data_IF_337222439849
#
_entry.id   IF_337222439849
#
_cell.length_a   1.000
_cell.length_b   1.000
_cell.length_c   1.000
_cell.angle_alpha   90.00
_cell.angle_beta   90.00
_cell.angle_gamma   90.00
#
_symmetry.space_group_name_H-M   'P 1'
#
loop_
_entity.id
_entity.type
_entity.pdbx_description
1 polymer ?
#
# COMPACT_ATOMS: atom_id res chain seq x y z
N UNK A 1 13.51 5.08 5.94
CA UNK A 1 14.25 4.77 4.20
C UNK A 1 14.02 3.22 3.26
N UNK A 2 13.86 2.53 4.54
CA UNK A 2 13.68 1.33 3.02
C UNK A 2 12.25 0.95 2.87
N UNK A 3 11.50 1.59 3.58
CA UNK A 3 9.88 1.23 3.12
C UNK A 3 9.66 2.33 1.87
N UNK A 4 10.32 3.41 1.13
CA UNK A 4 10.35 4.04 -0.02
C UNK A 4 11.22 3.56 -0.86
N UNK A 5 12.30 2.99 -0.85
CA UNK A 5 12.28 2.06 -1.60
C UNK A 5 11.94 0.62 -1.91
N UNK A 6 11.51 -0.08 -1.28
CA UNK A 6 10.28 -0.86 -1.46
C UNK A 6 9.64 -0.76 -2.10
N UNK A 7 8.29 0.07 -1.81
CA UNK A 7 7.69 1.00 -2.68
C UNK A 7 8.05 1.11 -4.15
N UNK A 8 9.33 1.86 -4.32
CA UNK A 8 9.74 2.12 -5.60
C UNK A 8 10.03 0.65 -6.38
N UNK A 9 10.91 -0.50 -5.85
CA UNK A 9 10.95 -1.44 -6.43
C UNK A 9 9.57 -2.32 -6.84
N UNK A 10 8.24 -1.97 -5.89
CA UNK A 10 7.22 -2.32 -6.24
C UNK A 10 6.43 -1.53 -7.77
N UNK A 11 6.66 -0.43 -7.45
CA UNK A 11 6.59 0.58 -8.91
C UNK A 11 7.40 0.06 -10.14
N UNK A 12 8.67 -0.21 -9.94
CA UNK A 12 9.15 -0.49 -10.73
C UNK A 12 8.92 -2.24 -11.79
N UNK A 13 8.65 -2.94 -10.58
CA UNK A 13 7.88 -4.39 -10.80
C UNK A 13 6.33 -4.49 -11.64
N UNK A 14 5.83 -3.21 -11.48
CA UNK A 14 4.40 -2.81 -11.84
C UNK A 14 4.42 -2.22 -13.26
N UNK A 15 5.59 -1.29 -13.35
CA UNK A 15 5.78 -0.82 -14.94
C UNK A 15 6.09 -2.19 -15.68
N UNK A 16 7.00 -3.03 -15.32
CA UNK A 16 7.19 -4.04 -15.72
C UNK A 16 6.29 -4.42 -16.46
N UNK A 17 5.05 -4.82 -15.19
CA UNK A 17 3.80 -5.98 -15.72
C UNK A 17 3.34 -4.45 -16.55
N UNK A 18 3.00 -3.57 -16.69
CA UNK A 18 2.38 -2.59 -17.48
C UNK A 18 2.75 -2.61 -18.63
N UNK A 19 4.04 -3.16 -19.10
CA UNK A 19 5.12 -3.01 -20.71
C UNK A 19 4.59 -4.47 -20.91
N UNK A 20 4.29 -5.87 -20.25
CA UNK A 20 4.14 -7.14 -20.57
C UNK A 20 2.24 -6.73 -21.20
N UNK A 21 1.72 -5.85 -20.50
CA UNK A 21 0.33 -5.73 -20.88
C UNK A 21 0.07 -5.04 -21.96
N UNK A 22 1.24 -3.85 -22.55
CA UNK A 22 1.24 -3.07 -23.96
C UNK A 22 1.46 -4.19 -24.64
N UNK A 23 2.77 -4.69 -24.74
CA UNK A 23 3.21 -5.53 -25.97
C UNK A 23 2.11 -6.37 -26.61
N UNK A 24 1.40 -7.09 -25.13
CA UNK A 24 0.96 -8.20 -25.86
C UNK A 24 -0.58 -7.64 -25.99
N UNK A 25 -0.86 -6.22 -26.01
CA UNK A 25 -2.22 -5.50 -26.72
C UNK A 25 -1.87 -4.75 -27.87
N UNK A 26 -0.68 -4.70 -27.94
CA UNK A 26 -0.11 -3.54 -29.29
C UNK A 26 0.37 -4.78 -30.39
N UNK A 27 1.01 -5.70 -30.24
CA UNK A 27 1.02 -6.89 -30.64
C UNK A 27 0.74 -7.51 -32.12
N UNK A 28 -1.00 -7.19 -31.93
CA UNK A 28 -1.75 -7.38 -32.75
C UNK A 28 -1.78 -6.40 -33.91
N UNK A 29 -1.45 -5.38 -33.80
CA UNK A 29 -1.66 -3.84 -34.50
C UNK A 29 -0.13 -3.92 -34.97
N UNK A 30 1.10 -4.54 -34.78
CA UNK A 30 2.54 -4.44 -35.25
C UNK A 30 2.57 -5.61 -35.90
N UNK A 31 1.81 -6.89 -35.94
CA UNK A 31 1.91 -7.61 -36.90
C UNK A 31 1.08 -7.78 -37.79
N UNK A 32 0.27 -6.71 -37.45
CA UNK A 32 -0.60 -6.50 -38.88
C UNK A 32 -0.07 -5.53 -39.69
N UNK A 33 0.76 -4.73 -39.21
CA UNK A 33 1.28 -3.68 -40.38
C UNK A 33 2.78 -4.35 -40.93
N UNK A 34 3.59 -5.11 -39.91
CA UNK A 34 4.32 -6.11 -40.89
C UNK A 34 4.29 -6.96 -41.70
N UNK A 35 2.69 -7.79 -41.12
CA UNK A 35 2.23 -8.42 -42.50
C UNK A 35 2.40 -7.57 -43.48
N UNK A 36 1.53 -6.82 -43.43
CA UNK A 36 0.88 -5.49 -44.94
C UNK A 36 2.07 -5.39 -45.40
N UNK A 37 3.14 -5.08 -45.06
CA UNK A 37 4.71 -4.76 -45.31
C UNK A 37 5.72 -5.68 -45.99
N UNK A 38 4.93 -6.57 -45.86
CA UNK A 38 6.37 -8.01 -46.07
C UNK A 38 5.29 -9.21 -47.07
N UNK A 39 4.04 -9.45 -46.99
CA UNK A 39 3.41 -10.07 -47.19
C UNK A 39 2.08 -9.12 -48.23
N UNK A 40 1.49 -9.37 -49.76
CA UNK A 40 0.26 -8.68 -50.22
C UNK A 40 -0.34 -8.96 -49.73
N UNK A 41 -0.84 -10.69 -49.12
CA UNK A 41 -1.61 -11.42 -48.93
C UNK A 41 -1.89 -11.09 -47.35
N UNK A 42 -2.71 -10.01 -47.22
CA UNK A 42 -3.36 -10.03 -45.50
C UNK A 42 -3.90 -10.85 -45.45
N UNK A 43 -5.18 -11.53 -46.01
CA UNK A 43 -6.01 -12.57 -45.60
C UNK A 43 -5.37 -14.00 -44.82
N UNK A 44 -4.63 -14.47 -45.66
CA UNK A 44 -4.22 -15.59 -45.33
C UNK A 44 -3.35 -16.48 -43.96
N UNK A 45 -2.67 -15.18 -43.09
CA UNK A 45 -1.82 -15.03 -42.25
C UNK A 45 -2.78 -14.81 -40.79
N UNK A 46 -3.45 -13.65 -41.28
CA UNK A 46 -4.41 -12.64 -40.44
C UNK A 46 -5.59 -13.96 -39.78
N UNK A 47 -5.84 -14.01 -40.68
CA UNK A 47 -7.06 -14.95 -40.36
C UNK A 47 -7.05 -16.01 -39.73
N UNK A 48 -5.85 -17.03 -39.57
CA UNK A 48 -5.60 -18.16 -38.65
C UNK A 48 -5.33 -17.61 -37.16
N UNK A 49 -5.41 -16.41 -36.76
CA UNK A 49 -5.00 -15.90 -35.23
C UNK A 49 -6.16 -15.57 -34.65
N UNK A 50 -6.66 -15.63 -33.54
CA UNK A 50 -7.79 -14.81 -32.98
C UNK A 50 -6.82 -13.79 -31.77
N UNK A 51 -6.85 -12.84 -32.40
CA UNK A 51 -5.71 -11.53 -32.48
C UNK A 51 -6.06 -11.02 -30.94
N UNK A 52 -7.72 -11.06 -30.86
CA UNK A 52 -8.92 -10.51 -29.80
C UNK A 52 -8.43 -11.33 -28.29
N UNK A 53 -8.27 -13.06 -28.70
CA UNK A 53 -8.43 -13.69 -27.63
C UNK A 53 -6.79 -13.56 -27.15
N UNK A 54 -5.50 -12.89 -28.53
CA UNK A 54 -4.39 -12.60 -27.91
C UNK A 54 -4.07 -11.25 -26.77
N UNK A 55 -4.97 -10.57 -27.41
CA UNK A 55 -4.70 -9.23 -26.35
C UNK A 55 -5.85 -9.25 -25.61
N UNK A 56 -7.16 -9.89 -25.15
CA UNK A 56 -7.79 -10.07 -24.10
C UNK A 56 -6.97 -10.88 -22.97
N UNK A 57 -7.08 -12.16 -23.38
CA UNK A 57 -6.57 -13.13 -22.69
C UNK A 57 -5.07 -13.45 -22.35
N UNK A 58 -4.41 -12.69 -22.87
CA UNK A 58 -2.94 -12.78 -22.50
C UNK A 58 -2.79 -11.57 -21.89
N UNK A 59 -3.38 -10.41 -22.60
CA UNK A 59 -2.53 -8.95 -22.11
C UNK A 59 -3.39 -8.29 -20.92
N UNK A 60 -4.77 -8.88 -20.77
CA UNK A 60 -5.48 -8.37 -19.66
C UNK A 60 -4.94 -8.83 -18.20
N UNK A 61 -4.53 -10.10 -17.59
CA UNK A 61 -4.19 -10.56 -16.68
C UNK A 61 -2.73 -9.42 -16.12
N UNK A 62 -1.69 -8.72 -17.41
CA UNK A 62 -0.95 -8.49 -17.25
C UNK A 62 -1.36 -6.90 -16.36
N UNK A 63 -2.10 -6.47 -17.29
CA UNK A 63 -2.79 -5.33 -16.91
C UNK A 63 -3.37 -5.17 -15.58
N UNK A 64 -4.31 -6.26 -15.19
CA UNK A 64 -4.69 -6.18 -14.12
C UNK A 64 -3.67 -6.27 -12.72
N UNK A 65 -2.43 -7.11 -13.10
CA UNK A 65 -1.51 -7.24 -12.25
C UNK A 65 -0.58 -6.11 -11.94
N UNK A 66 -0.36 -5.23 -12.93
CA UNK A 66 0.41 -3.88 -13.20
C UNK A 66 -0.82 -2.91 -11.80
N UNK A 67 -1.41 -3.23 -12.23
CA UNK A 67 -2.43 -1.82 -11.37
C UNK A 67 -2.70 -2.68 -9.94
N UNK A 68 -2.59 -3.68 -9.73
CA UNK A 68 -3.07 -4.26 -8.36
C UNK A 68 -0.92 -4.19 -6.99
N UNK A 69 -0.01 -4.29 -8.31
CA UNK A 69 1.40 -3.81 -8.08
C UNK A 69 1.13 -2.46 -7.82
N UNK A 70 0.82 -1.50 -8.75
CA UNK A 70 0.99 -0.26 -7.98
C UNK A 70 -0.07 0.21 -7.08
N UNK A 71 -1.12 -0.36 -7.07
CA UNK A 71 -2.27 -0.22 -5.47
C UNK A 71 -1.21 -0.81 -4.44
N UNK A 72 -0.49 -1.67 -4.58
CA UNK A 72 0.30 -1.94 -3.42
C UNK A 72 1.31 -1.34 -3.36
N UNK A 73 1.89 -0.49 -4.11
CA UNK A 73 3.38 0.08 -3.66
C UNK A 73 2.60 1.48 -2.76
N UNK A 74 1.43 2.36 -3.85
CA UNK A 74 0.68 3.50 -2.96
C UNK A 74 0.43 2.86 -1.86
N UNK A 75 -0.07 1.64 -0.93
CA UNK A 75 -0.53 1.08 0.18
C UNK A 75 0.82 1.08 1.37
N UNK A 76 1.84 1.03 0.49
CA UNK A 76 3.47 1.05 1.49
C UNK A 76 3.77 1.83 1.53
N UNK A 77 3.98 2.90 0.80
CA UNK A 77 4.28 4.31 0.75
C UNK A 77 3.47 5.16 1.58
N UNK A 78 2.11 5.14 1.86
CA UNK A 78 1.23 6.02 2.31
C UNK A 78 0.90 4.67 3.90
N UNK A 79 1.35 3.83 4.08
CA UNK A 79 1.30 3.26 5.56
C UNK A 79 -0.14 3.15 5.99
N UNK A 80 -0.82 2.52 4.79
CA UNK A 80 -2.33 1.92 5.05
C UNK A 80 -2.00 0.63 4.76
N UNK A 81 -3.18 0.13 5.65
CA UNK A 81 -3.64 -1.86 5.54
C UNK A 81 -3.69 -2.33 4.67
N UNK A 82 -3.15 -3.14 3.84
CA UNK A 82 -3.82 -3.79 2.34
C UNK A 82 -2.99 -4.02 1.23
N UNK A 83 -1.65 -3.27 1.44
CA UNK A 83 -0.52 -3.71 0.42
C UNK A 83 -0.41 -5.15 0.20
N UNK A 84 -0.30 -5.96 1.10
CA UNK A 84 0.18 -7.45 1.21
C UNK A 84 -1.56 -8.16 0.13
N UNK A 85 -2.76 -7.48 0.38
CA UNK A 85 -3.49 -8.09 -0.21
C UNK A 85 -3.40 -8.04 -1.71
N UNK A 86 -3.50 -6.23 -2.20
CA UNK A 86 -3.20 -5.99 -3.45
C UNK A 86 -2.00 -6.79 -3.93
N UNK A 87 -1.32 -7.02 -3.25
CA UNK A 87 0.34 -7.55 -4.02
C UNK A 87 0.45 -9.00 -4.24
N UNK A 88 -0.52 -10.13 -3.18
CA UNK A 88 -0.92 -11.29 -3.86
C UNK A 88 -1.88 -11.48 -4.93
N UNK A 89 -3.01 -10.49 -4.91
CA UNK A 89 -3.47 -10.42 -5.80
C UNK A 89 -2.89 -10.05 -7.42
N UNK A 90 -2.06 -9.05 -7.25
CA UNK A 90 -1.08 -8.57 -8.18
C UNK A 90 -0.23 -10.26 -8.59
N UNK A 91 0.37 -10.83 -7.39
CA UNK A 91 1.00 -12.05 -8.06
C UNK A 91 0.63 -13.22 -9.06
N UNK A 92 -0.61 -13.03 -8.19
CA UNK A 92 -1.78 -14.33 -8.69
C UNK A 92 -2.54 -13.89 -10.48
N UNK A 93 -2.34 -12.73 -10.47
CA UNK A 93 -2.95 -12.40 -12.29
C UNK A 93 -1.62 -11.69 -12.76
N UNK A 94 -0.58 -11.79 -12.21
CA UNK A 94 0.91 -12.04 -12.85
C UNK A 94 1.19 -13.58 -13.33
N UNK A 95 0.84 -14.25 -12.41
CA UNK A 95 1.32 -15.40 -12.35
C UNK A 95 1.40 -16.12 -14.30
N UNK A 96 0.34 -15.62 -15.33
CA UNK A 96 0.36 -16.08 -16.63
C UNK A 96 1.63 -15.38 -17.47
N UNK A 97 2.42 -14.84 -16.90
CA UNK A 97 4.25 -14.46 -17.23
C UNK A 97 4.74 -15.75 -17.33
N UNK A 98 4.63 -17.09 -16.45
CA UNK A 98 5.50 -18.61 -16.74
C UNK A 98 4.56 -19.06 -17.46
N UNK A 99 3.70 -18.94 -18.60
CA UNK A 99 3.27 -19.20 -19.66
C UNK A 99 3.92 -18.90 -21.03
N UNK A 100 5.04 -17.38 -21.23
CA UNK A 100 5.15 -16.90 -22.11
C UNK A 100 6.70 -17.72 -22.19
N UNK A 101 6.96 -18.50 -21.29
CA UNK A 101 8.60 -19.31 -21.53
C UNK A 101 8.43 -20.74 -21.93
N UNK A 102 8.28 -21.78 -22.37
CA UNK A 102 8.29 -23.26 -22.23
C UNK A 102 9.91 -23.55 -21.34
N UNK A 103 9.44 -24.11 -20.15
CA UNK A 103 10.53 -24.27 -19.29
C UNK A 103 10.89 -25.63 -19.90
N UNK A 104 12.38 -26.30 -20.08
CA UNK A 104 12.54 -27.62 -20.64
C UNK A 104 13.03 -28.58 -19.62
N UNK A 105 12.78 -29.65 -19.90
CA UNK A 105 13.38 -30.55 -18.64
C UNK A 105 14.57 -30.59 -18.48
N UNK A 106 15.16 -29.68 -17.04
CA UNK A 106 16.60 -29.39 -16.80
C UNK A 106 16.90 -28.18 -16.82
N UNK A 107 16.06 -26.93 -17.24
CA UNK A 107 15.83 -25.87 -17.48
C UNK A 107 16.94 -24.89 -16.38
N UNK A 108 16.99 -25.79 -14.80
CA UNK A 108 17.77 -25.09 -13.82
C UNK A 108 18.86 -25.40 -13.83
N UNK A 109 19.85 -26.20 -14.92
CA UNK A 109 20.84 -26.51 -14.76
C UNK A 109 21.34 -25.57 -15.22
N UNK A 110 21.23 -25.27 -17.21
CA UNK A 110 21.47 -24.82 -17.99
C UNK A 110 20.57 -23.56 -18.33
N UNK A 111 19.97 -22.83 -17.75
CA UNK A 111 19.02 -22.19 -18.24
C UNK A 111 19.20 -20.91 -19.53
N UNK A 112 17.95 -20.96 -20.46
CA UNK A 112 18.09 -20.16 -21.53
C UNK A 112 17.69 -19.00 -20.75
N UNK A 113 18.13 -17.97 -21.80
CA UNK A 113 18.09 -16.32 -21.42
C UNK A 113 16.69 -16.15 -20.64
N UNK A 114 15.35 -16.84 -21.32
CA UNK A 114 14.07 -16.24 -21.17
C UNK A 114 13.47 -16.94 -19.77
N UNK A 115 13.93 -18.33 -19.56
CA UNK A 115 13.65 -19.15 -18.22
C UNK A 115 14.45 -18.25 -17.42
N UNK A 116 15.66 -18.10 -17.26
CA UNK A 116 16.11 -17.49 -16.30
C UNK A 116 15.80 -15.89 -15.63
N UNK A 117 15.41 -15.44 -17.29
CA UNK A 117 14.66 -13.96 -17.18
C UNK A 117 13.46 -14.18 -16.02
N UNK A 118 12.52 -15.26 -16.58
CA UNK A 118 10.89 -15.41 -15.96
C UNK A 118 11.35 -16.15 -14.03
N UNK A 119 12.25 -16.88 -14.00
CA UNK A 119 12.24 -17.40 -13.04
C UNK A 119 13.35 -16.21 -12.19
N UNK A 120 14.17 -15.63 -12.22
CA UNK A 120 14.82 -14.30 -11.73
C UNK A 120 13.90 -13.44 -11.65
N UNK A 121 12.71 -13.11 -12.25
CA UNK A 121 11.42 -11.75 -12.16
C UNK A 121 10.22 -12.79 -11.08
N UNK A 122 10.38 -13.90 -10.95
CA UNK A 122 9.24 -14.64 -9.98
C UNK A 122 10.15 -14.41 -8.75
N UNK A 123 11.48 -14.68 -8.62
CA UNK A 123 12.21 -14.62 -7.10
C UNK A 123 12.22 -13.49 -6.76
N UNK A 124 12.46 -12.05 -7.29
CA UNK A 124 12.29 -10.48 -6.84
C UNK A 124 10.70 -10.41 -6.31
N UNK A 125 9.78 -11.10 -7.54
CA UNK A 125 8.70 -10.79 -6.68
C UNK A 125 8.38 -11.71 -5.34
N UNK A 126 8.78 -13.11 -4.90
CA UNK A 126 8.80 -13.13 -3.86
C UNK A 126 9.94 -12.43 -2.49
N UNK A 127 11.24 -12.15 -2.86
CA UNK A 127 11.77 -11.43 -1.88
C UNK A 127 10.66 -10.13 -2.10
N UNK A 128 10.29 -9.57 -2.46
CA UNK A 128 9.53 -7.86 -2.65
C UNK A 128 8.38 -8.23 -1.62
N UNK A 129 7.74 -9.72 -2.13
CA UNK A 129 6.61 -10.25 -0.83
C UNK A 129 6.95 -10.44 0.28
N UNK A 130 8.11 -10.78 0.73
CA UNK A 130 8.94 -10.79 2.35
C UNK A 130 8.89 -9.37 3.21
N UNK A 131 9.89 -8.62 1.97
CA UNK A 131 10.19 -7.01 2.15
C UNK A 131 8.90 -6.45 2.70
N UNK A 132 7.68 -6.83 2.03
CA UNK A 132 6.01 -6.08 2.56
C UNK A 132 5.64 -7.05 3.30
N UNK A 133 6.02 -8.03 3.81
CA UNK A 133 5.72 -8.21 5.35
C UNK A 133 6.26 -8.16 6.45
N UNK A 134 7.65 -8.35 6.39
CA UNK A 134 8.54 -7.95 7.68
C UNK A 134 8.28 -6.30 7.53
N UNK A 135 7.88 -5.42 6.79
CA UNK A 135 7.23 -3.94 6.99
C UNK A 135 6.39 -4.35 7.83
N UNK A 136 5.33 -5.27 8.11
CA UNK A 136 4.59 -5.57 8.86
C UNK A 136 4.75 -5.21 10.32
N UNK A 137 5.85 -6.07 10.73
CA UNK A 137 5.99 -6.47 11.90
C UNK A 137 7.00 -5.56 12.46
N UNK A 138 8.08 -4.51 11.57
CA UNK A 138 7.95 -3.50 13.10
C UNK A 138 7.19 -2.59 12.79
N UNK A 139 7.81 -1.83 14.14
CA UNK A 139 6.98 -0.47 15.17
C UNK A 139 7.05 0.56 14.58
N UNK A 140 5.53 1.31 14.27
CA UNK A 140 5.50 2.26 13.89
C UNK A 140 6.48 3.88 14.17
N UNK A 141 7.08 3.62 15.68
CA UNK A 141 8.30 4.53 15.85
C UNK A 141 9.51 4.15 15.39
N UNK A 142 10.57 2.90 14.83
CA UNK A 142 11.35 2.57 14.50
C UNK A 142 11.38 2.72 12.79
N UNK A 143 10.15 3.02 11.94
CA UNK A 143 9.89 3.28 10.65
C UNK A 143 9.46 4.60 10.28
N UNK A 144 9.34 5.50 11.75
CA UNK A 144 9.08 6.92 11.70
C UNK A 144 10.68 7.60 11.86
N UNK A 145 11.53 7.23 12.88
CA UNK A 145 12.93 7.27 12.95
C UNK A 145 13.83 7.49 11.32
N UNK A 146 13.85 5.78 11.18
CA UNK A 146 14.88 5.66 9.70
C UNK A 146 13.70 6.41 8.36
N UNK A 147 12.74 7.33 8.33
CA UNK A 147 12.21 7.80 7.56
C UNK A 147 12.58 9.42 7.80
N UNK A 148 13.56 9.89 8.93
CA UNK A 148 13.36 11.39 9.04
C UNK A 148 12.46 11.96 9.20
N UNK A 149 11.32 11.36 9.58
CA UNK A 149 9.68 12.00 9.64
C UNK A 149 9.73 12.45 10.73
N UNK A 150 9.44 13.51 11.59
CA UNK A 150 9.76 13.86 13.38
C UNK A 150 8.42 13.03 13.51
N UNK A 151 8.27 12.17 14.33
CA UNK A 151 7.15 11.56 15.17
C UNK A 151 6.63 12.63 15.16
N UNK A 152 5.03 12.79 15.32
CA UNK A 152 4.07 13.76 16.12
C UNK A 152 4.52 13.32 17.85
N UNK A 153 4.81 14.56 18.72
CA UNK A 153 5.78 14.24 19.73
C UNK A 153 4.32 13.31 20.69
N UNK A 154 4.75 12.21 20.96
CA UNK A 154 3.51 11.92 21.48
C UNK A 154 3.75 11.94 22.82
N UNK A 155 3.45 12.63 23.15
CA UNK A 155 3.91 13.06 24.69
C UNK A 155 5.44 12.52 25.55
N UNK A 156 6.45 13.20 24.86
CA UNK A 156 7.38 13.14 25.59
C UNK A 156 7.22 13.48 26.85
N UNK A 157 7.40 12.58 27.95
CA UNK A 157 6.84 12.67 29.62
C UNK A 157 7.62 13.89 30.19
N UNK A 158 6.62 14.62 29.89
CA UNK A 158 6.78 16.67 29.80
C UNK A 158 7.55 16.05 31.25
N UNK A 159 9.17 17.16 30.79
CA UNK A 159 10.27 16.68 31.78
C UNK A 159 10.02 17.36 32.99
N UNK A 160 9.71 16.08 33.82
CA UNK A 160 9.24 16.42 35.44
C UNK A 160 10.29 16.95 36.55
N UNK A 161 9.87 18.19 36.33
CA UNK A 161 10.67 19.56 36.77
C UNK A 161 10.13 19.04 38.01
N UNK A 162 10.92 18.25 38.57
CA UNK A 162 10.50 18.22 40.08
C UNK A 162 11.38 19.94 40.77
N UNK A 163 10.49 20.31 40.84
CA UNK A 163 10.88 21.76 41.41
C UNK A 163 9.99 21.78 43.14
N UNK A 164 11.08 20.98 43.52
CA UNK A 164 11.76 20.84 45.11
C UNK A 164 11.40 22.37 45.81
N UNK A 165 10.22 22.96 45.89
CA UNK A 165 9.68 23.67 47.00
C UNK A 165 9.78 23.48 48.34
N UNK A 166 10.02 24.82 49.55
CA UNK A 166 10.44 24.50 50.38
C UNK A 166 9.20 25.36 51.34
N UNK A 167 8.44 24.42 52.13
CA UNK A 167 7.09 25.24 52.93
C UNK A 167 6.96 24.31 53.82
N UNK A 168 7.66 23.95 54.72
CA UNK A 168 9.26 23.35 54.74
C UNK A 168 8.91 22.49 53.80
N UNK A 169 8.06 21.67 53.32
CA UNK A 169 7.70 20.91 52.57
C UNK A 169 6.44 20.14 52.33
N UNK A 170 5.11 20.38 50.98
CA UNK A 170 5.61 20.76 49.70
C UNK A 170 4.71 21.94 49.14
N UNK A 171 4.20 21.96 47.76
CA UNK A 171 3.64 22.72 47.47
C UNK A 171 2.21 22.02 46.85
N UNK A 172 1.17 23.16 47.67
CA UNK A 172 -0.41 23.11 46.88
C UNK A 172 -0.30 22.70 45.32
N UNK A 173 -0.27 21.37 44.71
CA UNK A 173 -0.84 21.45 42.98
C UNK A 173 -2.00 21.96 42.90
N UNK A 174 -1.94 23.17 42.99
CA UNK A 174 -3.21 23.82 41.88
C UNK A 174 -2.90 24.05 40.61
N UNK A 175 -3.70 22.68 40.02
CA UNK A 175 -3.53 21.94 39.00
C UNK A 175 -4.05 23.71 37.56
N UNK A 176 -2.56 24.61 37.13
CA UNK A 176 -3.71 25.62 36.40
C UNK A 176 -3.84 25.38 35.21
N UNK A 177 -5.29 25.83 34.86
CA UNK A 177 -5.98 25.46 33.61
C UNK A 177 -4.76 25.24 32.13
N UNK A 178 -4.85 24.07 31.81
CA UNK A 178 -4.32 24.07 30.91
C UNK A 178 -4.65 24.72 29.73
N UNK A 179 -3.08 25.63 29.14
CA UNK A 179 -3.66 26.70 27.82
C UNK A 179 -4.64 26.39 27.10
N UNK A 180 -5.80 27.11 26.62
CA UNK A 180 -6.49 26.28 25.40
C UNK A 180 -5.44 27.06 24.22
N UNK A 181 -5.25 26.11 23.31
CA UNK A 181 -4.85 26.21 22.43
C UNK A 181 -4.95 27.60 21.07
N UNK A 182 -4.44 28.27 20.68
CA UNK A 182 -4.32 29.20 20.42
C UNK A 182 -5.34 29.86 18.90
N UNK A 183 -5.34 28.31 18.17
CA UNK A 183 -5.94 28.54 16.98
C UNK A 183 -6.38 26.58 16.74
N UNK A 184 -7.53 26.71 16.94
CA UNK A 184 -8.49 25.00 16.52
C UNK A 184 -9.16 25.50 14.90
N UNK A 185 -8.55 24.59 14.02
CA UNK A 185 -9.34 24.45 12.95
C UNK A 185 -10.81 24.44 12.97
N UNK A 186 -11.21 25.24 12.33
CA UNK A 186 -12.69 25.10 12.08
C UNK A 186 -13.41 23.96 12.00
N UNK A 187 -13.04 23.12 11.33
CA UNK A 187 -13.62 21.42 10.97
C UNK A 187 -13.37 20.62 12.34
N UNK A 188 -12.35 20.51 13.53
CA UNK A 188 -12.15 20.24 14.67
C UNK A 188 -12.86 21.27 15.92
N UNK A 189 -12.99 21.97 15.78
CA UNK A 189 -13.43 23.13 16.71
C UNK A 189 -15.34 22.60 16.44
N UNK A 190 -15.79 22.14 15.08
CA UNK A 190 -17.31 21.72 14.92
C UNK A 190 -17.44 20.49 15.42
N UNK A 191 -16.65 19.33 15.15
CA UNK A 191 -16.23 18.20 16.02
C UNK A 191 -15.89 18.45 17.59
N UNK A 192 -15.58 18.96 17.82
CA UNK A 192 -15.72 18.94 19.12
C UNK A 192 -16.66 19.62 20.57
N UNK A 193 -17.81 20.70 19.26
CA UNK A 193 -19.07 20.82 19.34
C UNK A 193 -20.00 19.96 19.51
N UNK A 194 -19.90 18.95 18.39
CA UNK A 194 -21.12 17.79 18.33
C UNK A 194 -20.79 16.66 19.42
N UNK A 195 -19.43 16.35 19.93
CA UNK A 195 -18.93 15.18 20.92
C UNK A 195 -19.53 15.92 21.95
N UNK A 196 -19.17 17.41 22.79
CA UNK A 196 -19.81 17.85 23.93
C UNK A 196 -21.15 18.13 23.60
N UNK A 197 -21.60 18.09 22.87
CA UNK A 197 -23.59 18.13 22.79
C UNK A 197 -23.85 16.69 22.93
N UNK A 198 -23.57 16.05 22.28
CA UNK A 198 -23.45 14.19 22.59
C UNK A 198 -23.27 13.75 24.09
N UNK A 199 -22.03 14.33 24.86
CA UNK A 199 -21.67 14.25 26.14
C UNK A 199 -22.87 14.51 26.82
N UNK A 200 -23.19 15.69 26.66
CA UNK A 200 -24.39 16.41 27.89
C UNK A 200 -25.61 15.40 27.67
N UNK A 201 -26.52 15.36 26.58
CA UNK A 201 -27.62 14.43 26.45
C UNK A 201 -27.58 12.80 26.98
N UNK A 202 -26.02 12.52 26.84
CA UNK A 202 -25.94 10.98 27.73
C UNK A 202 -25.63 11.16 28.99
N UNK A 203 -24.95 12.53 29.62
CA UNK A 203 -24.53 12.85 30.97
C UNK A 203 -26.00 13.08 31.66
N UNK A 204 -27.11 13.72 30.61
CA UNK A 204 -28.57 13.72 31.09
C UNK A 204 -29.33 12.86 30.86
N UNK A 205 -28.98 11.33 30.30
CA UNK A 205 -29.36 10.19 30.17
C UNK A 205 -29.11 9.53 31.48
N UNK A 206 -28.23 9.62 31.94
CA UNK A 206 -27.36 8.25 32.83
C UNK A 206 -28.38 9.26 34.09
N UNK A 207 -28.44 10.79 34.58
CA UNK A 207 -28.92 11.39 35.85
C UNK A 207 -30.59 10.74 35.95
N UNK A 208 -31.35 10.57 35.11
CA UNK A 208 -32.25 10.73 35.06
C UNK A 208 -32.51 8.86 35.04
N UNK A 209 -31.37 8.02 34.64
CA UNK A 209 -31.56 6.36 35.23
C UNK A 209 -31.16 6.76 36.60
N UNK A 210 -30.24 7.21 37.58
CA UNK A 210 -29.90 7.23 38.70
C UNK A 210 -31.12 7.64 39.33
N UNK A 211 -31.46 9.04 39.17
CA UNK A 211 -32.97 9.21 39.72
C UNK A 211 -33.94 8.43 39.52
N UNK A 212 -34.37 7.71 38.75
CA UNK A 212 -35.18 6.81 38.42
C UNK A 212 -35.08 5.57 39.21
N UNK A 213 -33.22 5.19 40.06
CA UNK A 213 -33.61 4.11 40.71
C UNK A 213 -33.17 4.12 42.16
N UNK A 214 -33.47 6.06 42.68
CA UNK A 214 -33.72 6.05 43.83
C UNK A 214 -32.46 6.60 45.17
N UNK A 215 -31.48 6.40 43.78
CA UNK A 215 -29.35 6.84 44.41
C UNK A 215 -29.04 8.10 44.11
N UNK A 216 -29.43 9.02 45.22
CA UNK A 216 -29.32 10.50 45.04
C UNK A 216 -29.00 10.98 46.18
#
# INVERSE_FOLDING_TARGET
MPRKLIAMMIAFYAIAFAFGALTAVRWPSIMMVVSWLVHDELAAGVAQVDWRELGITHGGPYLIAAICFYAAALQVSARRRGSILWYICGLAFGFPVFYLVTFEPGWWQDPSIPEGGVAGLGAVGVLLLIAVWELRYRSPRELAEEDGVPLPAEAAPAPVQVVYVREEDGPVVVRAPAARPAFVPAAVARQRASFAHHGRRMAERRQRVLAARGQG
#
